data_IF_025302101763
#
_entry.id   IF_025302101763
#
_cell.length_a   1.000
_cell.length_b   1.000
_cell.length_c   1.000
_cell.angle_alpha   90.00
_cell.angle_beta   90.00
_cell.angle_gamma   90.00
#
_symmetry.space_group_name_H-M   'P 1'
#
loop_
_entity.id
_entity.type
_entity.pdbx_description
1 polymer ?
#
# COMPACT_ATOMS: atom_id res chain seq x y z
N UNK A 1 -25.00 16.72 15.33
CA UNK A 1 -23.54 16.63 15.04
C UNK A 1 -23.55 15.85 14.45
N UNK A 2 -22.40 16.17 13.00
CA UNK A 2 -22.81 15.80 11.71
C UNK A 2 -21.39 14.18 11.56
N UNK A 3 -21.27 13.11 11.82
CA UNK A 3 -20.32 12.56 11.84
C UNK A 3 -19.71 11.78 10.37
N UNK A 4 -20.77 12.62 9.70
CA UNK A 4 -20.26 12.30 8.17
C UNK A 4 -19.22 13.20 7.53
N UNK A 5 -18.61 14.44 7.76
CA UNK A 5 -17.61 14.91 6.90
C UNK A 5 -16.88 14.27 7.82
N UNK A 6 -16.01 13.88 8.67
CA UNK A 6 -14.54 13.24 8.57
C UNK A 6 -14.48 11.83 7.82
N UNK A 7 -15.42 11.25 7.92
CA UNK A 7 -15.51 9.77 6.76
C UNK A 7 -15.44 10.04 5.26
N UNK A 8 -15.73 11.05 5.15
CA UNK A 8 -15.52 11.77 3.65
C UNK A 8 -14.41 12.19 3.01
N UNK A 9 -14.06 12.96 4.03
CA UNK A 9 -12.11 13.48 4.12
C UNK A 9 -12.02 12.08 3.83
N UNK A 10 -11.69 11.23 4.49
CA UNK A 10 -10.66 9.91 4.73
C UNK A 10 -10.73 9.33 3.29
N UNK A 11 -12.00 8.84 3.03
CA UNK A 11 -12.33 8.30 1.71
C UNK A 11 -11.68 8.84 0.94
N UNK A 12 -11.86 10.66 0.49
CA UNK A 12 -11.06 10.71 -0.75
C UNK A 12 -9.86 10.87 -0.43
N UNK A 13 -9.38 11.01 0.85
CA UNK A 13 -7.70 10.95 0.72
C UNK A 13 -7.61 9.79 0.26
N UNK A 14 -7.57 8.12 0.59
CA UNK A 14 -7.51 6.97 0.56
C UNK A 14 -7.84 7.10 -1.55
N UNK A 15 -9.18 7.58 -2.04
CA UNK A 15 -9.36 7.30 -2.89
C UNK A 15 -7.96 8.52 -4.29
N UNK A 16 -7.56 9.59 -3.19
CA UNK A 16 -6.27 10.17 -4.25
C UNK A 16 -5.17 8.99 -4.40
N UNK A 17 -4.70 8.79 -3.26
CA UNK A 17 -3.19 7.61 -3.12
C UNK A 17 -3.80 6.74 -4.01
N UNK A 18 -4.68 5.56 -4.32
CA UNK A 18 -5.28 4.84 -5.06
C UNK A 18 -5.26 5.33 -6.62
N UNK A 19 -5.49 6.68 -6.74
CA UNK A 19 -5.50 6.72 -8.38
C UNK A 19 -4.15 7.48 -8.62
N UNK A 20 -3.33 7.80 -7.74
CA UNK A 20 -1.92 8.17 -7.83
C UNK A 20 -1.10 6.63 -8.43
N UNK A 21 -1.63 5.81 -7.53
CA UNK A 21 -0.40 4.73 -7.74
C UNK A 21 -1.06 4.05 -8.99
N UNK A 22 -2.56 3.60 -9.58
CA UNK A 22 -3.19 3.25 -10.94
C UNK A 22 -2.64 4.02 -11.81
N UNK A 23 -2.41 5.38 -11.85
CA UNK A 23 -2.01 6.09 -12.75
C UNK A 23 -0.61 5.75 -13.00
N UNK A 24 0.57 5.72 -12.07
CA UNK A 24 2.21 5.43 -12.13
C UNK A 24 2.29 4.22 -12.95
N UNK A 25 1.33 3.00 -12.04
CA UNK A 25 1.94 1.90 -12.22
C UNK A 25 1.90 1.22 -14.11
N UNK A 26 1.00 1.97 -14.23
CA UNK A 26 0.53 1.65 -15.74
C UNK A 26 1.63 1.93 -16.56
N UNK A 27 2.39 3.26 -16.34
CA UNK A 27 3.04 4.32 -17.32
C UNK A 27 4.65 3.81 -16.81
N UNK A 28 5.07 4.02 -15.74
CA UNK A 28 6.57 4.39 -15.38
C UNK A 28 7.00 2.73 -15.41
N UNK A 29 8.31 2.93 -14.90
CA UNK A 29 8.87 1.59 -14.64
C UNK A 29 9.15 0.87 -12.93
N UNK A 30 8.63 -0.20 -13.14
CA UNK A 30 8.49 -0.41 -11.57
C UNK A 30 9.63 -0.12 -10.46
N UNK A 31 10.78 0.15 -11.04
CA UNK A 31 11.81 0.52 -9.76
C UNK A 31 11.54 2.13 -9.79
N UNK A 32 11.05 3.17 -10.48
CA UNK A 32 10.55 4.73 -10.15
C UNK A 32 8.97 4.44 -9.49
N UNK A 33 8.35 3.48 -9.57
CA UNK A 33 6.82 3.24 -8.95
C UNK A 33 7.24 2.79 -7.40
N UNK A 34 8.03 2.18 -7.26
CA UNK A 34 8.26 1.51 -6.10
C UNK A 34 9.23 2.78 -4.89
N UNK A 35 9.91 3.61 -5.88
CA UNK A 35 10.85 4.84 -5.24
C UNK A 35 9.50 5.64 -4.90
N UNK A 36 8.51 5.81 -5.47
CA UNK A 36 7.74 6.76 -5.26
C UNK A 36 6.48 6.18 -3.66
N UNK A 37 5.94 4.82 -3.83
CA UNK A 37 5.48 4.29 -2.52
C UNK A 37 6.64 3.99 -1.43
N UNK A 38 7.74 4.13 -1.25
CA UNK A 38 8.60 4.38 -0.43
C UNK A 38 8.77 6.14 0.06
N UNK A 39 8.73 6.59 -0.95
CA UNK A 39 9.08 8.10 -0.43
C UNK A 39 7.19 8.47 0.32
N UNK A 40 6.60 7.67 -0.57
CA UNK A 40 4.79 7.88 -0.09
C UNK A 40 4.73 7.31 1.43
N UNK A 41 5.11 6.52 1.85
CA UNK A 41 4.82 5.68 3.17
C UNK A 41 6.07 5.36 4.15
N UNK A 42 7.00 5.59 3.18
CA UNK A 42 8.11 4.79 4.30
C UNK A 42 9.59 5.88 4.52
N UNK A 43 9.72 6.49 3.77
CA UNK A 43 10.40 7.75 3.63
C UNK A 43 10.41 9.04 4.15
N UNK A 44 9.19 9.72 3.23
CA UNK A 44 8.29 10.75 3.70
C UNK A 44 9.58 11.72 3.40
N UNK A 45 9.77 11.67 2.32
CA UNK A 45 10.69 13.14 1.23
C UNK A 45 10.32 13.02 -0.25
N UNK A 46 10.31 14.22 -0.65
CA UNK A 46 9.34 15.00 -2.11
C UNK A 46 9.18 13.68 -2.92
N UNK A 47 8.00 13.42 -2.93
CA UNK A 47 7.62 12.99 -3.49
C UNK A 47 6.60 13.61 -4.27
N UNK A 48 6.80 13.12 -6.22
CA UNK A 48 6.34 13.86 -6.92
C UNK A 48 4.99 14.48 -7.05
N UNK A 49 3.89 13.63 -6.26
CA UNK A 49 2.43 14.20 -6.31
C UNK A 49 2.04 14.74 -4.52
N UNK A 50 2.36 16.02 -4.67
CA UNK A 50 1.98 16.83 -3.38
C UNK A 50 0.23 16.56 -2.50
N UNK A 51 -0.18 16.08 -3.80
CA UNK A 51 -2.03 15.71 -3.52
C UNK A 51 -1.67 14.30 -2.60
N UNK A 52 -0.68 13.31 -3.18
CA UNK A 52 -0.74 12.19 -2.25
C UNK A 52 0.14 12.57 -0.65
N UNK A 53 0.63 12.87 -0.83
CA UNK A 53 1.44 13.45 0.65
C UNK A 53 0.46 14.09 1.37
N UNK A 54 -0.01 14.85 1.15
CA UNK A 54 -1.21 15.82 1.97
C UNK A 54 -2.47 14.57 2.18
N UNK A 55 -3.04 13.81 1.08
CA UNK A 55 -3.73 12.34 1.16
C UNK A 55 -3.19 11.92 2.56
N UNK A 56 -2.18 11.38 3.10
CA UNK A 56 -1.12 10.57 3.97
C UNK A 56 -1.59 11.40 4.66
N UNK A 57 -0.96 12.54 4.67
CA UNK A 57 -1.00 13.71 6.42
C UNK A 57 -2.74 13.28 6.73
N UNK A 58 -3.10 13.43 6.35
CA UNK A 58 -5.11 13.78 6.49
C UNK A 58 -5.08 12.15 7.27
N UNK A 59 -5.30 11.10 6.68
CA UNK A 59 -5.04 9.48 6.69
C UNK A 59 -4.29 9.48 8.42
N UNK A 60 -3.36 10.14 8.55
CA UNK A 60 -2.10 9.91 9.91
C UNK A 60 -2.92 10.93 11.04
N UNK A 61 -3.43 11.90 10.80
CA UNK A 61 -4.02 13.17 11.40
C UNK A 61 -5.52 13.29 11.81
N UNK A 62 -6.18 11.48 11.05
CA UNK A 62 -7.65 11.31 11.67
C UNK A 62 -7.32 10.11 12.59
N UNK A 63 -5.77 9.82 13.08
CA UNK A 63 -5.54 8.98 13.99
C UNK A 63 -6.11 7.73 14.24
N UNK A 64 -6.51 7.17 12.53
CA UNK A 64 -6.96 5.63 12.47
C UNK A 64 -5.84 5.11 11.96
N UNK A 65 -5.50 3.91 13.08
CA UNK A 65 -3.80 3.23 12.34
C UNK A 65 -4.50 1.73 11.45
N UNK A 66 -5.71 1.19 11.90
CA UNK A 66 -6.64 0.37 10.92
C UNK A 66 -6.55 1.14 9.44
N UNK A 67 -7.51 2.31 9.62
CA UNK A 67 -7.52 3.17 7.88
C UNK A 67 -6.17 2.99 7.19
N UNK A 68 -5.01 3.67 8.03
CA UNK A 68 -3.78 3.61 7.47
C UNK A 68 -3.70 2.31 7.17
N UNK A 69 -3.36 1.56 7.70
CA UNK A 69 -2.60 -0.45 7.19
C UNK A 69 -3.81 -1.06 6.00
N UNK A 70 -5.07 0.17 6.30
CA UNK A 70 -5.81 -0.13 4.79
C UNK A 70 -5.60 0.00 3.78
N UNK A 71 -4.84 1.23 3.82
CA UNK A 71 -4.41 2.08 3.13
C UNK A 71 -3.65 1.62 2.21
N UNK A 72 -1.99 1.43 2.80
CA UNK A 72 -1.01 0.37 2.72
C UNK A 72 -0.87 -0.27 2.31
N UNK A 73 -2.25 -1.93 2.74
CA UNK A 73 -2.30 -3.01 2.37
C UNK A 73 -2.92 -2.69 0.47
N UNK A 74 -4.12 -1.86 0.09
CA UNK A 74 -4.85 -1.63 -0.76
C UNK A 74 -3.59 -1.63 -2.61
N UNK A 75 -2.94 -0.08 -1.65
CA UNK A 75 -1.67 0.04 -2.35
C UNK A 75 -1.14 -0.62 -2.99
N UNK A 76 -0.93 -1.64 -1.62
CA UNK A 76 0.72 -2.47 -2.26
C UNK A 76 -0.37 -3.68 -3.07
N UNK A 77 -1.17 -4.36 -3.11
CA UNK A 77 -2.11 -4.88 -3.95
C UNK A 77 -2.16 -4.32 -5.43
N UNK A 78 -2.65 -2.82 -5.25
CA UNK A 78 -2.80 -2.04 -6.64
C UNK A 78 -1.38 -2.60 -7.19
N UNK A 79 -0.23 -2.40 -7.20
CA UNK A 79 0.98 -2.30 -7.01
C UNK A 79 0.82 -3.75 -7.75
N UNK A 80 1.13 -4.85 -7.40
CA UNK A 80 1.18 -6.43 -7.13
C UNK A 80 0.10 -6.97 -8.61
N UNK A 81 -0.91 -6.44 -8.29
CA UNK A 81 -1.64 -7.18 -9.23
C UNK A 81 -1.36 -6.55 -11.15
N UNK A 82 -1.08 -5.11 -11.13
CA UNK A 82 -0.18 -4.74 -12.01
C UNK A 82 1.08 -5.34 -12.62
N UNK A 83 2.14 -5.44 -11.88
CA UNK A 83 3.08 -6.38 -11.79
C UNK A 83 2.98 -7.20 -11.75
N UNK A 84 2.35 -8.22 -11.48
CA UNK A 84 1.66 -9.44 -11.53
C UNK A 84 1.61 -10.01 -13.25
N UNK A 85 0.43 -9.11 -13.60
CA UNK A 85 -0.25 -9.53 -14.54
C UNK A 85 1.08 -8.78 -15.95
N UNK A 86 1.73 -8.16 -15.64
CA UNK A 86 3.10 -8.11 -16.64
C UNK A 86 4.24 -8.85 -16.41
N UNK A 87 4.23 -9.95 -15.65
CA UNK A 87 5.31 -10.74 -14.93
C UNK A 87 6.23 -10.34 -14.26
N UNK A 88 6.75 -9.09 -13.86
CA UNK A 88 7.52 -7.96 -13.35
C UNK A 88 7.40 -8.53 -12.05
N UNK A 89 7.70 -10.15 -11.82
CA UNK A 89 8.01 -10.85 -10.12
C UNK A 89 8.96 -9.96 -9.29
N UNK A 90 10.00 -9.49 -10.00
CA UNK A 90 11.03 -8.69 -8.78
C UNK A 90 10.80 -7.68 -8.60
N UNK A 91 10.01 -7.17 -9.19
CA UNK A 91 9.21 -5.77 -8.43
C UNK A 91 8.37 -6.03 -7.22
N UNK A 92 7.77 -6.97 -7.46
CA UNK A 92 6.91 -7.58 -6.30
C UNK A 92 7.77 -7.91 -5.06
N UNK A 93 9.00 -8.94 -5.05
CA UNK A 93 9.81 -9.15 -4.40
C UNK A 93 10.21 -7.79 -3.19
N UNK A 94 11.06 -6.87 -4.77
CA UNK A 94 11.39 -5.80 -3.80
C UNK A 94 10.24 -4.63 -3.14
N UNK A 95 9.18 -4.83 -3.62
CA UNK A 95 7.95 -4.14 -2.59
C UNK A 95 7.76 -4.19 -1.32
N UNK A 96 7.89 -5.84 -1.23
CA UNK A 96 7.60 -6.86 -0.02
C UNK A 96 8.66 -6.57 0.71
N UNK A 97 10.31 -6.60 0.55
CA UNK A 97 11.47 -6.17 1.04
C UNK A 97 11.35 -4.98 1.63
N UNK A 98 11.03 -3.69 1.11
CA UNK A 98 10.99 -2.37 1.11
C UNK A 98 10.50 -2.14 2.85
N UNK A 99 9.44 -2.99 3.37
CA UNK A 99 9.00 -3.19 4.75
C UNK A 99 9.89 -3.41 5.45
N UNK A 100 11.11 -4.10 4.75
CA UNK A 100 11.83 -4.88 6.28
C UNK A 100 13.43 -3.87 6.05
N UNK A 101 13.64 -2.89 5.52
CA UNK A 101 14.35 -1.77 5.50
C UNK A 101 14.16 -1.42 7.00
N UNK A 102 15.42 -1.12 7.88
CA UNK A 102 15.06 -0.70 9.10
C UNK A 102 15.61 1.13 9.03
N UNK A 103 16.33 1.23 7.71
CA UNK A 103 16.47 2.88 8.08
C UNK A 103 15.32 3.30 7.89
N UNK A 104 13.93 3.49 8.41
CA UNK A 104 12.78 4.10 8.68
C UNK A 104 13.17 4.17 10.21
N UNK A 105 14.19 3.88 10.83
CA UNK A 105 14.22 3.82 12.56
C UNK A 105 15.32 5.49 13.16
N UNK A 106 15.04 6.28 12.00
CA UNK A 106 16.24 7.72 12.05
C UNK A 106 15.37 8.18 13.10
N UNK A 107 15.69 8.51 14.39
CA UNK A 107 14.94 9.88 15.19
C UNK A 107 14.60 10.96 14.55
N UNK A 108 13.55 11.39 14.93
CA UNK A 108 12.59 12.34 14.45
C UNK A 108 11.97 13.18 15.28
N UNK A 109 12.07 14.49 15.22
CA UNK A 109 11.17 15.40 16.52
C UNK A 109 9.89 15.64 15.87
N UNK A 110 9.11 15.34 14.60
CA UNK A 110 7.57 15.48 14.13
C UNK A 110 7.46 14.14 14.72
N UNK A 111 6.39 14.60 15.67
CA UNK A 111 5.03 13.66 16.03
C UNK A 111 4.69 12.97 15.01
N UNK A 112 4.20 12.93 13.99
CA UNK A 112 3.62 12.53 12.68
C UNK A 112 4.67 11.80 12.16
N UNK A 113 5.30 11.99 12.10
CA UNK A 113 6.27 10.96 11.88
C UNK A 113 6.82 9.96 12.72
N UNK A 114 6.94 10.11 13.49
CA UNK A 114 7.37 9.26 14.71
C UNK A 114 5.78 8.68 14.57
N UNK A 115 4.95 8.93 14.45
CA UNK A 115 3.35 8.06 14.56
C UNK A 115 3.75 6.93 13.18
N UNK A 116 3.86 7.63 12.36
CA UNK A 116 3.45 6.83 10.86
C UNK A 116 4.76 5.28 10.99
N UNK A 117 6.36 6.28 11.21
CA UNK A 117 7.52 5.05 11.55
C UNK A 117 6.66 3.75 12.40
N UNK A 118 5.94 4.45 13.68
CA UNK A 118 4.97 3.18 14.10
C UNK A 118 4.29 2.33 13.79
N UNK A 119 3.15 3.01 12.80
CA UNK A 119 2.22 2.58 11.96
C UNK A 119 2.82 1.60 10.99
N UNK A 120 3.69 1.92 10.33
CA UNK A 120 4.56 0.81 9.39
C UNK A 120 5.57 -0.26 10.00
N UNK A 121 5.76 -0.13 11.18
CA UNK A 121 6.66 -0.91 11.84
C UNK A 121 5.32 -2.24 12.41
N UNK A 122 4.32 -1.62 12.97
CA UNK A 122 3.32 -2.33 13.12
C UNK A 122 2.73 -3.70 11.82
N UNK A 123 2.44 -2.64 10.73
CA UNK A 123 1.86 -3.07 9.47
C UNK A 123 2.62 -4.51 9.44
N UNK A 124 4.33 -4.46 9.41
CA UNK A 124 4.91 -5.51 9.25
C UNK A 124 4.66 -6.24 10.00
N UNK A 125 4.54 -5.85 11.32
CA UNK A 125 4.26 -7.56 12.39
C UNK A 125 2.72 -7.72 11.94
N UNK A 126 2.03 -7.38 11.38
CA UNK A 126 0.47 -7.76 10.99
C UNK A 126 0.27 -9.21 10.28
N UNK A 127 -1.38 -9.95 10.17
CA UNK A 127 -1.23 -10.63 9.41
C UNK A 127 -1.66 -9.68 7.92
N UNK A 128 -1.72 -8.22 7.77
CA UNK A 128 -1.74 -8.25 6.26
C UNK A 128 -0.29 -8.04 6.05
N UNK A 129 0.63 -8.06 6.45
CA UNK A 129 2.07 -7.79 5.90
C UNK A 129 2.23 -9.47 5.77
N UNK A 130 2.26 -10.45 6.41
CA UNK A 130 2.38 -11.91 5.80
C UNK A 130 1.54 -12.10 4.76
N UNK A 131 0.14 -11.68 4.36
CA UNK A 131 -0.59 -12.21 3.22
C UNK A 131 0.23 -11.31 2.02
N UNK A 132 1.43 -10.69 2.33
CA UNK A 132 2.04 -9.85 1.08
C UNK A 132 3.15 -10.35 0.95
N UNK A 133 3.70 -11.32 1.99
CA UNK A 133 5.13 -12.43 2.25
C UNK A 133 4.44 -13.18 1.04
N UNK A 134 3.31 -13.97 1.44
CA UNK A 134 2.70 -14.77 0.27
C UNK A 134 3.07 -15.12 -1.43
N UNK A 135 2.74 -13.58 -1.64
CA UNK A 135 3.27 -13.04 -2.96
C UNK A 135 4.50 -13.47 -3.30
N UNK A 136 5.31 -13.62 -2.25
CA UNK A 136 7.17 -13.64 -2.92
C UNK A 136 6.84 -15.29 -2.84
N UNK A 137 6.77 -15.88 -1.87
CA UNK A 137 6.49 -17.76 -1.38
C UNK A 137 6.26 -18.43 -2.94
N UNK A 138 5.50 -17.91 -4.12
CA UNK A 138 4.72 -18.15 -5.49
C UNK A 138 5.74 -18.42 -6.28
N UNK A 139 6.95 -17.22 -6.47
CA UNK A 139 7.83 -17.14 -7.30
C UNK A 139 9.02 -17.41 -7.03
N UNK A 140 9.20 -18.03 -5.71
CA UNK A 140 10.60 -18.95 -5.49
C UNK A 140 10.44 -19.99 -5.86
N UNK A 141 11.33 -20.53 -7.50
CA UNK A 141 11.57 -21.49 -8.32
C UNK A 141 11.96 -22.56 -7.20
N UNK A 142 12.24 -22.29 -6.12
CA UNK A 142 12.94 -23.60 -5.13
C UNK A 142 12.03 -24.32 -4.48
N UNK A 143 10.31 -24.38 -4.63
CA UNK A 143 9.33 -24.27 -3.96
C UNK A 143 8.31 -25.14 -4.53
N UNK A 144 8.15 -25.66 -5.38
CA UNK A 144 7.29 -26.90 -6.02
C UNK A 144 6.44 -26.97 -5.48
N UNK A 145 5.04 -27.03 -5.75
CA UNK A 145 4.32 -28.09 -5.73
C UNK A 145 2.93 -28.22 -4.49
N UNK A 146 2.78 -27.71 -3.17
CA UNK A 146 2.19 -28.28 -1.76
C UNK A 146 1.23 -26.99 -1.39
N UNK A 147 1.47 -25.69 -1.92
CA UNK A 147 0.42 -25.04 -1.81
C UNK A 147 -1.52 -24.95 -1.69
N UNK A 148 -2.21 -26.09 -1.95
CA UNK A 148 -3.21 -26.01 -1.58
C UNK A 148 -4.14 -24.94 -0.96
N UNK A 149 -3.21 -24.02 -0.22
CA UNK A 149 -3.50 -22.83 0.90
C UNK A 149 -3.97 -21.61 0.27
N UNK A 150 -3.90 -22.06 -1.70
CA UNK A 150 -3.41 -20.45 -2.36
C UNK A 150 -5.36 -20.10 -2.62
N UNK A 151 -6.29 -20.90 -1.70
CA UNK A 151 -7.91 -19.98 -1.66
C UNK A 151 -8.39 -19.30 -1.39
N UNK A 152 -7.48 -19.47 0.31
CA UNK A 152 -8.21 -17.95 1.34
C UNK A 152 -7.75 -16.36 0.57
N UNK A 153 -6.28 -16.62 0.02
CA UNK A 153 -6.52 -14.88 -0.54
C UNK A 153 -7.38 -14.71 -1.68
N UNK A 154 -7.35 -15.78 -2.74
CA UNK A 154 -8.00 -15.44 -3.89
C UNK A 154 -9.93 -14.53 -3.48
N UNK A 155 -10.28 -15.06 -2.65
CA UNK A 155 -11.64 -14.76 -2.16
C UNK A 155 -11.71 -13.67 -1.14
N UNK A 156 -10.75 -13.32 -0.45
CA UNK A 156 -10.31 -12.08 0.29
C UNK A 156 -10.08 -11.06 -0.82
N UNK A 157 -9.20 -11.11 -2.00
CA UNK A 157 -8.49 -10.64 -3.21
C UNK A 157 -9.93 -10.60 -4.42
N UNK A 158 -10.48 -11.04 -4.52
CA UNK A 158 -12.06 -10.70 -5.18
C UNK A 158 -12.53 -9.33 -4.38
N UNK A 159 -12.78 -9.20 -3.32
CA UNK A 159 -13.58 -8.56 -2.54
C UNK A 159 -13.24 -7.03 -2.76
N UNK A 160 -11.49 -6.56 -3.00
CA UNK A 160 -10.48 -5.85 -3.44
C UNK A 160 -10.77 -5.48 -4.95
N UNK A 161 -10.84 -6.51 -5.64
CA UNK A 161 -11.27 -6.60 -7.24
C UNK A 161 -12.41 -5.99 -7.52
N UNK A 162 -13.73 -6.50 -6.67
CA UNK A 162 -15.58 -6.34 -6.91
C UNK A 162 -15.71 -4.89 -6.13
N UNK A 163 -14.66 -3.53 -5.92
CA UNK A 163 -15.17 -2.41 -5.48
C UNK A 163 -15.47 -1.81 -7.03
N UNK A 164 -16.92 -1.21 -7.52
CA UNK A 164 -17.30 -0.76 -7.78
C UNK A 164 -16.91 0.29 -8.07
N UNK A 165 -15.92 0.92 -9.06
CA UNK A 165 -15.18 2.01 -9.53
C UNK A 165 -16.87 2.83 -9.72
N UNK A 166 -17.17 3.56 -9.08
CA UNK A 166 -18.57 4.58 -9.23
C UNK A 166 -17.72 5.40 -10.62
N UNK A 167 -18.72 4.30 -11.90
CA UNK A 167 -18.38 5.24 -13.02
C UNK A 167 -18.89 6.61 -12.89
N UNK A 168 -18.52 7.58 -13.06
CA UNK A 168 -18.29 9.02 -13.04
C UNK A 168 -20.04 9.28 -13.95
N UNK A 169 -20.94 9.44 -13.42
CA UNK A 169 -21.72 9.80 -14.61
C UNK A 169 -22.39 10.92 -14.12
N UNK A 170 -21.88 12.11 -14.44
CA UNK A 170 -22.44 13.37 -15.62
C UNK A 170 -21.29 14.23 -15.36
#
# INVERSE_FOLDING_TARGET
MNRSQPECNLHLAQQTIYQFFLGIVKKWPPEEVLLEFKRLFLCHVDSVNTAAIDAVYDIVFSNDEQEFRNTVKRSCYILVNNWDATRRYKAIQDLVLAFQDDHFSKSTISPTLTRLHIWVKNFRHSSDYRDLELFITRYDESRSLEDAQTNRWATRYTAYLLVPQYVDTR
#
